data_IF_752106264184
#
_entry.id   IF_752106264184
#
_cell.length_a   1.000
_cell.length_b   1.000
_cell.length_c   1.000
_cell.angle_alpha   90.00
_cell.angle_beta   90.00
_cell.angle_gamma   90.00
#
_symmetry.space_group_name_H-M   'P 1'
#
loop_
_entity.id
_entity.type
_entity.pdbx_description
1 polymer ?
#
# COMPACT_ATOMS: atom_id res chain seq x y z
N UNK A 1 24.49 -12.68 -4.11
CA UNK A 1 22.86 -12.62 -4.60
C UNK A 1 22.09 -12.84 -4.38
N UNK A 2 22.27 -13.94 -3.13
CA UNK A 2 20.93 -13.83 -2.49
C UNK A 2 20.26 -13.12 -1.33
N UNK A 3 21.41 -12.03 -0.73
CA UNK A 3 21.02 -11.68 0.46
C UNK A 3 20.52 -9.97 -0.04
N UNK A 4 20.46 -9.83 -1.27
CA UNK A 4 20.09 -8.52 -1.97
C UNK A 4 18.42 -8.58 -2.07
N UNK A 5 17.76 -9.35 -2.23
CA UNK A 5 16.08 -10.11 -2.21
C UNK A 5 15.70 -9.76 -1.15
N UNK A 6 16.34 -10.45 0.21
CA UNK A 6 15.62 -10.51 1.54
C UNK A 6 15.61 -9.13 2.15
N UNK A 7 17.09 -8.23 1.67
CA UNK A 7 17.14 -6.88 1.71
C UNK A 7 15.64 -5.50 1.57
N UNK A 8 15.77 -6.22 0.13
CA UNK A 8 14.52 -5.60 -0.79
C UNK A 8 13.12 -5.81 -0.15
N UNK A 9 12.94 -7.15 0.20
CA UNK A 9 11.72 -7.32 0.47
C UNK A 9 11.82 -6.91 1.94
N UNK A 10 12.57 -6.73 3.13
CA UNK A 10 12.40 -6.37 4.02
C UNK A 10 11.93 -4.20 4.54
N UNK A 11 13.10 -3.92 3.52
CA UNK A 11 12.57 -2.31 3.18
C UNK A 11 11.15 -2.07 2.32
N UNK A 12 10.41 -2.95 1.83
CA UNK A 12 9.35 -3.29 0.97
C UNK A 12 8.39 -3.50 2.11
N UNK A 13 8.84 -4.15 2.94
CA UNK A 13 8.00 -4.99 4.15
C UNK A 13 7.75 -3.46 5.60
N UNK A 14 8.67 -2.72 5.85
CA UNK A 14 9.09 -1.70 6.37
C UNK A 14 8.38 -0.03 5.95
N UNK A 15 8.26 -0.23 4.79
CA UNK A 15 7.85 1.04 3.86
C UNK A 15 6.41 0.90 3.79
N UNK A 16 5.43 -0.65 4.01
CA UNK A 16 4.34 -1.03 3.79
C UNK A 16 3.71 -0.42 5.17
N UNK A 17 4.39 -0.65 6.98
CA UNK A 17 4.24 -0.61 7.87
C UNK A 17 4.08 0.60 8.24
N UNK A 18 5.35 1.80 7.58
CA UNK A 18 5.06 3.49 8.01
C UNK A 18 3.86 3.39 7.26
N UNK A 19 3.40 3.52 5.97
CA UNK A 19 2.19 4.19 5.06
C UNK A 19 0.76 3.56 6.46
N UNK A 20 0.97 1.97 6.41
CA UNK A 20 -0.84 1.98 7.47
C UNK A 20 -0.58 2.60 8.53
N UNK A 21 0.71 3.05 9.48
CA UNK A 21 0.69 3.75 10.55
C UNK A 21 -0.13 5.28 10.25
N UNK A 22 0.09 5.45 9.18
CA UNK A 22 -0.49 7.10 8.79
C UNK A 22 -1.87 6.65 8.74
N UNK A 23 -2.78 7.08 9.70
CA UNK A 23 -4.21 7.18 9.52
C UNK A 23 -4.82 8.48 9.19
N UNK A 24 -4.25 9.39 9.33
CA UNK A 24 -5.05 11.13 8.85
C UNK A 24 -4.60 11.42 7.63
N UNK A 25 -3.95 10.89 6.97
CA UNK A 25 -4.25 11.01 5.09
C UNK A 25 -4.56 9.23 4.78
N UNK A 26 -5.05 9.98 3.54
CA UNK A 26 -5.43 8.57 2.69
C UNK A 26 -4.43 8.42 1.34
N UNK A 27 -3.95 6.97 1.74
CA UNK A 27 -2.40 6.83 0.79
C UNK A 27 -2.71 5.60 0.38
N UNK A 28 -2.70 5.56 -1.28
CA UNK A 28 -2.82 4.66 -2.39
C UNK A 28 -1.60 4.33 -3.46
N UNK A 29 -1.61 3.66 -3.67
CA UNK A 29 -0.72 3.56 -5.20
C UNK A 29 -1.57 2.64 -6.22
N UNK A 30 -1.36 3.43 -7.42
CA UNK A 30 -1.57 2.76 -8.77
C UNK A 30 -0.79 2.73 -9.72
N UNK A 31 -0.16 1.15 -10.49
CA UNK A 31 0.17 0.85 -11.61
C UNK A 31 -0.09 2.25 -12.44
N UNK A 32 1.17 1.60 -13.70
CA UNK A 32 0.93 2.75 -14.62
C UNK A 32 -0.68 2.73 -15.99
N UNK A 33 -1.23 1.98 -15.60
CA UNK A 33 -2.83 1.57 -16.00
C UNK A 33 -3.82 1.93 -14.99
N UNK A 34 -3.69 2.29 -14.09
CA UNK A 34 -4.42 3.16 -13.47
C UNK A 34 -4.80 2.09 -11.91
N UNK A 35 -4.39 1.00 -11.96
CA UNK A 35 -5.15 0.22 -10.75
C UNK A 35 -4.36 -0.03 -9.76
N UNK A 36 -5.15 0.09 -8.38
CA UNK A 36 -5.18 0.15 -7.33
C UNK A 36 -4.07 -0.95 -6.64
N UNK A 37 -3.17 -0.64 -6.37
CA UNK A 37 -1.96 -1.87 -5.61
C UNK A 37 -1.79 -1.58 -4.45
N UNK A 38 -1.94 -0.58 -3.69
CA UNK A 38 -2.06 -0.59 -2.19
C UNK A 38 -2.82 0.51 -1.45
N UNK A 39 -3.64 0.15 -0.38
CA UNK A 39 -4.28 0.70 0.33
C UNK A 39 -4.27 0.94 1.86
N UNK A 40 -3.69 1.84 2.16
CA UNK A 40 -3.93 2.23 3.71
C UNK A 40 -4.94 2.26 4.62
N UNK A 41 -4.54 2.62 6.06
CA UNK A 41 -5.49 2.73 7.16
C UNK A 41 -6.43 4.44 6.62
N UNK A 42 -5.94 5.15 6.69
CA UNK A 42 -6.45 6.37 6.22
C UNK A 42 -7.13 6.55 4.74
N UNK A 43 -6.64 5.38 3.78
CA UNK A 43 -7.73 5.43 2.24
C UNK A 43 -8.75 5.01 2.21
N UNK A 44 -8.69 3.96 3.71
CA UNK A 44 -9.98 3.26 4.03
C UNK A 44 -10.62 4.25 4.70
N UNK A 45 -10.06 5.05 5.95
CA UNK A 45 -11.42 6.24 7.16
C UNK A 45 -11.58 6.88 6.00
N UNK A 46 -11.09 7.34 5.64
CA UNK A 46 -11.25 8.38 4.94
C UNK A 46 -12.13 8.51 3.30
N UNK A 47 -12.53 7.09 2.89
CA UNK A 47 -13.05 6.85 1.22
C UNK A 47 -14.32 5.95 1.81
N UNK A 48 -14.16 5.23 2.97
CA UNK A 48 -14.88 4.17 3.34
C UNK A 48 -15.05 2.86 2.65
N UNK A 49 -13.96 2.14 2.00
CA UNK A 49 -14.15 1.14 1.48
C UNK A 49 -12.83 0.19 2.22
N UNK A 50 -13.11 -0.97 2.09
CA UNK A 50 -11.85 -1.99 2.17
C UNK A 50 -10.86 -2.14 1.20
N UNK A 51 -9.70 -2.77 1.86
CA UNK A 51 -8.75 -2.52 0.56
C UNK A 51 -9.00 -3.93 -0.03
N UNK A 52 -9.51 -4.76 0.39
CA UNK A 52 -10.37 -6.33 -0.59
C UNK A 52 -11.57 -5.41 -1.76
N UNK A 53 -11.88 -4.27 -1.50
CA UNK A 53 -12.71 -3.91 -2.07
C UNK A 53 -12.00 -3.32 -3.22
N UNK A 54 -11.33 -2.72 -3.13
CA UNK A 54 -10.11 -1.35 -3.84
C UNK A 54 -9.07 -2.05 -4.76
N UNK A 55 -8.25 -2.64 -3.82
CA UNK A 55 -7.34 -3.57 -4.85
C UNK A 55 -7.62 -3.92 -6.00
N UNK A 56 -7.17 -3.59 -7.24
CA UNK A 56 -6.96 -4.16 -9.09
C UNK A 56 -8.60 -3.61 -9.38
N UNK A 57 -8.76 -2.59 -8.43
CA UNK A 57 -9.47 -1.60 -9.41
C UNK A 57 -9.42 -0.49 -10.18
N UNK A 58 -9.64 0.65 -10.82
CA UNK A 58 -9.48 1.44 -12.39
C UNK A 58 -9.93 2.61 -11.43
#
# INVERSE_FOLDING_TARGET
MSDDRTKNAIEEMRFRLLIDAVVDYAIYMIDPDGIITSWNAGAKRFKGYEEAEILGQH
#
